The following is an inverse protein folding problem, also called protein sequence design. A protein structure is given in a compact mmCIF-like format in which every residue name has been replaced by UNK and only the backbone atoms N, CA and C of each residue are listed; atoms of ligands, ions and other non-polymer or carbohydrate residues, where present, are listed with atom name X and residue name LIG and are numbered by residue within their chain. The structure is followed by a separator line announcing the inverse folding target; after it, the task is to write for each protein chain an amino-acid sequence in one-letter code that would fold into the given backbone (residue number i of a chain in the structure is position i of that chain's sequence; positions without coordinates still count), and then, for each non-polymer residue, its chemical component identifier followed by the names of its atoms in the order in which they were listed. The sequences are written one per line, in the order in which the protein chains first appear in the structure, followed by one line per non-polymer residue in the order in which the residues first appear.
data_IF_282214039265
#
_entry.id   IF_282214039265
#
_cell.length_a   1.000
_cell.length_b   1.000
_cell.length_c   1.000
_cell.angle_alpha   90.00
_cell.angle_beta   90.00
_cell.angle_gamma   90.00
#
_symmetry.space_group_name_H-M   'P 1'
#
loop_
_entity.id
_entity.type
_entity.pdbx_description
1 polymer ?
#
# COMPACT_ATOMS: atom_id res chain seq x y z
N UNK A 1 -15.11 -15.02 20.17
CA UNK A 1 -14.67 -14.03 19.28
C UNK A 1 -14.29 -12.74 19.53
N UNK A 2 -13.03 -11.93 19.27
CA UNK A 2 -12.31 -11.25 19.60
C UNK A 2 -13.00 -9.72 19.61
N UNK A 3 -13.16 -9.13 20.60
CA UNK A 3 -13.75 -7.88 21.05
C UNK A 3 -12.93 -6.68 20.35
N UNK A 4 -12.96 -6.12 19.14
CA UNK A 4 -12.83 -4.83 18.75
C UNK A 4 -13.59 -4.03 19.35
N UNK A 5 -12.70 -2.80 20.24
CA UNK A 5 -13.66 -1.85 20.37
C UNK A 5 -13.71 -0.62 19.36
N UNK A 6 -15.09 -0.53 19.12
CA UNK A 6 -15.91 0.16 17.82
C UNK A 6 -15.06 0.95 17.48
N UNK A 7 -14.58 0.71 16.07
CA UNK A 7 -13.90 1.97 15.58
C UNK A 7 -14.69 3.26 15.61
N UNK A 8 -13.49 4.31 15.88
CA UNK A 8 -14.18 5.93 16.07
C UNK A 8 -15.52 5.90 14.43
N UNK A 9 -16.86 5.68 14.43
CA UNK A 9 -16.97 6.57 13.19
C UNK A 9 -16.97 7.28 12.44
N UNK A 10 -16.42 7.36 11.61
CA UNK A 10 -15.78 8.39 11.13
C UNK A 10 -16.70 9.33 10.32
N UNK A 11 -17.40 10.75 11.42
CA UNK A 11 -18.27 11.77 11.08
C UNK A 11 -17.79 12.00 9.64
N UNK A 12 -19.21 11.89 8.62
CA UNK A 12 -18.84 12.61 7.26
C UNK A 12 -18.98 13.87 7.41
N UNK A 13 -17.93 14.89 6.74
CA UNK A 13 -17.87 16.03 6.74
C UNK A 13 -18.00 16.80 5.11
N UNK A 14 -18.67 15.27 4.81
CA UNK A 14 -18.79 15.97 3.24
C UNK A 14 -20.20 16.36 2.71
N UNK A 15 -20.47 17.82 2.05
CA UNK A 15 -21.66 18.45 2.14
C UNK A 15 -22.17 17.60 0.53
N UNK A 16 -22.63 16.86 0.80
CA UNK A 16 -23.50 16.09 -0.16
C UNK A 16 -24.78 16.79 -0.70
N UNK A 17 -25.26 17.60 -0.18
CA UNK A 17 -25.98 18.43 -0.96
C UNK A 17 -25.18 19.82 -2.25
N UNK A 18 -24.34 20.32 -1.37
CA UNK A 18 -23.43 20.61 -2.04
C UNK A 18 -23.06 20.41 -3.33
N UNK A 19 -22.54 18.55 -3.73
CA UNK A 19 -21.87 18.47 -4.42
C UNK A 19 -22.86 17.92 -5.51
N UNK A 20 -24.46 17.55 -5.30
CA UNK A 20 -25.49 17.26 -6.28
C UNK A 20 -25.90 18.40 -6.89
N UNK A 21 -25.59 19.48 -6.89
CA UNK A 21 -25.78 20.56 -7.56
C UNK A 21 -24.34 21.16 -8.07
N UNK A 22 -23.66 20.67 -8.17
CA UNK A 22 -22.45 21.05 -9.03
C UNK A 22 -22.74 20.58 -10.54
N UNK A 23 -22.66 21.46 -11.59
CA UNK A 23 -22.31 20.85 -12.96
C UNK A 23 -21.74 20.51 -13.39
N UNK A 24 -21.42 19.57 -15.05
CA UNK A 24 -20.51 18.86 -15.08
C UNK A 24 -19.33 20.01 -15.54
N UNK A 25 -19.64 20.93 -15.82
CA UNK A 25 -18.84 22.04 -16.40
C UNK A 25 -17.81 22.75 -15.28
N UNK A 26 -18.35 22.77 -14.11
CA UNK A 26 -17.83 22.96 -12.82
C UNK A 26 -17.10 22.09 -12.14
N UNK A 27 -17.31 20.68 -12.57
CA UNK A 27 -16.68 19.18 -11.98
C UNK A 27 -15.33 19.52 -13.45
N UNK A 28 -15.16 19.71 -14.69
CA UNK A 28 -14.21 19.31 -15.23
C UNK A 28 -13.06 20.61 -15.26
N UNK A 29 -14.16 21.96 -14.39
CA UNK A 29 -12.86 22.95 -14.46
C UNK A 29 -12.35 23.07 -12.80
N UNK A 30 -12.81 21.96 -12.55
CA UNK A 30 -11.96 21.39 -10.47
C UNK A 30 -11.07 20.84 -11.23
N UNK A 31 -11.32 20.00 -11.75
CA UNK A 31 -10.71 18.71 -12.02
C UNK A 31 -9.33 19.04 -12.89
N UNK A 32 -9.42 19.98 -13.92
CA UNK A 32 -8.23 20.76 -14.79
C UNK A 32 -7.27 21.73 -13.83
N UNK A 33 -7.54 21.64 -12.85
CA UNK A 33 -7.00 23.03 -11.93
C UNK A 33 -6.70 22.35 -10.65
N UNK A 34 -7.00 20.89 -10.33
CA UNK A 34 -6.50 20.29 -9.48
C UNK A 34 -4.85 19.75 -9.83
N UNK A 35 -3.86 20.01 -8.57
CA UNK A 35 -2.58 19.91 -9.09
C UNK A 35 -2.26 17.91 -8.43
N UNK A 36 -3.25 17.88 -7.85
CA UNK A 36 -3.42 16.11 -7.51
C UNK A 36 -3.47 15.57 -7.90
N UNK A 37 -4.63 16.18 -9.41
CA UNK A 37 -5.78 15.36 -10.49
C UNK A 37 -4.48 15.69 -12.13
N UNK A 38 -3.09 15.64 -11.85
CA UNK A 38 -2.54 15.54 -13.60
C UNK A 38 -3.44 14.69 -14.28
N UNK A 39 -3.96 15.62 -15.05
CA UNK A 39 -4.30 14.81 -16.78
C UNK A 39 -3.79 13.82 -16.85
N UNK A 40 -4.39 12.71 -17.17
CA UNK A 40 -3.70 11.62 -17.81
C UNK A 40 -3.44 12.28 -19.63
N UNK A 41 -2.31 12.59 -19.82
CA UNK A 41 -2.20 12.99 -21.38
C UNK A 41 -1.95 11.70 -22.18
N UNK A 42 -2.12 10.47 -22.08
CA UNK A 42 -2.19 9.40 -23.04
C UNK A 42 -3.37 7.85 -22.63
N UNK A 43 -4.13 8.02 -23.45
CA UNK A 43 -5.12 6.69 -23.12
C UNK A 43 -4.25 5.09 -23.15
N UNK A 44 -2.98 5.29 -23.38
CA UNK A 44 -2.33 4.00 -23.04
C UNK A 44 -1.53 3.70 -21.76
N UNK A 45 -1.55 4.90 -21.01
CA UNK A 45 -1.20 4.98 -19.79
C UNK A 45 -2.05 4.04 -18.72
N UNK A 46 -3.11 3.75 -18.74
CA UNK A 46 -4.46 2.91 -18.22
C UNK A 46 -4.36 1.88 -18.65
N UNK A 47 -4.04 1.49 -20.21
CA UNK A 47 -3.79 -0.04 -20.76
C UNK A 47 -2.28 -0.82 -20.36
N UNK A 48 -1.21 -0.09 -19.72
CA UNK A 48 0.54 -0.86 -19.32
C UNK A 48 0.57 -0.57 -17.70
N UNK A 49 -0.69 0.13 -17.02
CA UNK A 49 -0.77 -0.11 -15.86
C UNK A 49 -0.87 -1.02 -15.22
N UNK A 50 0.40 -1.58 -14.62
CA UNK A 50 0.33 -2.90 -13.57
C UNK A 50 0.20 -2.60 -12.34
N UNK A 51 -1.65 -3.50 -12.39
CA UNK A 51 -2.05 -4.03 -10.88
C UNK A 51 -0.57 -5.11 -9.97
N UNK A 52 -0.36 -4.37 -9.28
CA UNK A 52 0.72 -5.13 -7.94
C UNK A 52 -0.59 -5.84 -6.71
N UNK A 53 -0.62 -6.54 -7.08
CA UNK A 53 -1.34 -7.38 -5.88
C UNK A 53 -0.58 -7.84 -4.85
N UNK A 54 -0.40 -7.37 -3.73
CA UNK A 54 0.46 -8.16 -2.45
C UNK A 54 0.38 -9.04 -2.62
N UNK A 55 1.42 -9.83 -2.66
CA UNK A 55 1.24 -11.71 -2.88
C UNK A 55 0.82 -11.74 -1.01
N UNK A 56 -0.53 -12.90 -1.18
CA UNK A 56 -0.67 -13.18 0.22
C UNK A 56 0.39 -13.86 0.72
N UNK A 57 0.57 -13.18 2.14
CA UNK A 57 1.29 -13.40 2.85
C UNK A 57 0.53 -15.25 3.62
N UNK A 58 1.72 -16.21 3.46
CA UNK A 58 1.37 -16.93 4.53
C UNK A 58 2.33 -17.23 6.02
N UNK A 59 1.32 -17.47 7.03
CA UNK A 59 1.49 -17.19 7.83
C UNK A 59 2.02 -18.39 8.72
N UNK A 60 3.32 -18.88 9.00
CA UNK A 60 4.33 -20.05 9.43
C UNK A 60 4.85 -19.83 10.31
N UNK A 61 4.99 -20.45 11.54
CA UNK A 61 5.55 -20.47 13.07
C UNK A 61 7.42 -20.59 12.22
N UNK A 62 8.01 -20.21 13.09
CA UNK A 62 9.44 -19.67 12.23
C UNK A 62 10.65 -19.61 13.61
N UNK A 63 10.87 -20.33 14.37
CA UNK A 63 12.34 -19.96 15.45
C UNK A 63 13.39 -19.59 14.64
N UNK A 64 14.09 -18.43 15.35
CA UNK A 64 15.09 -17.33 14.85
C UNK A 64 15.94 -17.35 16.43
N UNK A 65 17.23 -16.83 15.88
CA UNK A 65 18.20 -16.56 16.71
C UNK A 65 17.61 -15.86 18.06
N UNK A 66 17.91 -15.29 18.75
CA UNK A 66 17.67 -14.39 19.59
C UNK A 66 17.93 -13.34 19.51
N UNK A 67 19.22 -12.93 19.13
CA UNK A 67 20.24 -12.08 18.74
C UNK A 67 19.34 -11.06 17.77
N UNK A 68 19.41 -11.98 16.27
CA UNK A 68 18.62 -11.72 15.49
C UNK A 68 17.29 -10.96 15.48
N UNK A 69 16.36 -11.59 16.83
CA UNK A 69 14.83 -11.14 17.17
C UNK A 69 15.43 -9.53 17.74
N UNK A 70 15.83 -9.73 18.73
CA UNK A 70 16.53 -8.62 19.43
C UNK A 70 17.04 -7.33 19.02
N UNK A 71 17.88 -7.49 17.54
CA UNK A 71 17.88 -6.77 16.93
C UNK A 71 16.81 -5.68 15.97
N UNK A 72 16.12 -6.21 15.49
CA UNK A 72 15.30 -5.88 14.80
C UNK A 72 13.94 -5.28 15.47
N UNK A 73 13.71 -5.76 16.78
CA UNK A 73 13.25 -5.12 17.96
C UNK A 73 12.90 -3.75 18.22
N UNK A 74 14.43 -3.37 17.99
CA UNK A 74 15.12 -1.84 19.05
C UNK A 74 14.11 -1.20 17.68
N UNK A 75 14.25 -1.10 16.48
CA UNK A 75 13.42 -0.37 15.59
C UNK A 75 12.22 -0.16 15.90
N UNK A 76 11.12 -0.72 17.03
CA UNK A 76 10.15 -0.86 17.49
C UNK A 76 9.22 -1.43 16.81
N UNK A 77 7.86 -0.87 16.43
CA UNK A 77 6.48 -1.75 15.78
C UNK A 77 7.24 -2.03 14.22
N UNK A 78 6.51 -2.96 13.62
CA UNK A 78 6.67 -3.51 12.15
C UNK A 78 7.97 -4.35 12.13
N UNK A 79 8.43 -4.73 13.24
CA UNK A 79 10.15 -5.98 12.95
C UNK A 79 9.78 -6.96 12.29
N UNK A 80 8.94 -7.17 11.93
CA UNK A 80 8.18 -8.42 11.26
C UNK A 80 8.74 -8.31 9.54
N UNK A 81 7.98 -6.83 9.50
CA UNK A 81 7.96 -6.41 7.81
C UNK A 81 9.04 -5.92 7.81
N UNK A 82 9.80 -5.98 8.61
CA UNK A 82 11.35 -5.62 8.17
C UNK A 82 12.42 -7.05 7.95
N UNK A 83 11.88 -7.54 9.02
CA UNK A 83 13.10 -9.11 8.77
C UNK A 83 12.45 -9.88 7.71
N UNK A 84 11.02 -9.20 6.96
CA UNK A 84 10.65 -10.15 6.00
C UNK A 84 11.07 -9.65 4.61
N UNK A 85 11.21 -8.30 4.70
CA UNK A 85 12.15 -7.40 3.23
C UNK A 85 13.24 -7.90 3.06
N UNK A 86 14.39 -8.25 4.69
CA UNK A 86 15.73 -8.69 4.45
C UNK A 86 15.68 -9.56 3.50
N UNK A 87 14.56 -10.59 4.34
CA UNK A 87 14.43 -12.00 3.77
C UNK A 87 13.82 -12.41 1.92
N UNK A 88 13.50 -11.58 1.59
CA UNK A 88 13.20 -11.10 0.37
C UNK A 88 14.29 -10.43 -0.44
N UNK A 89 14.82 -9.51 0.08
CA UNK A 89 15.88 -9.55 -0.84
C UNK A 89 16.59 -10.54 -1.07
N UNK A 90 17.26 -10.86 0.00
CA UNK A 90 17.92 -12.36 -0.27
C UNK A 90 17.82 -13.30 -1.24
N UNK A 91 16.36 -13.42 -0.79
CA UNK A 91 15.72 -14.57 -1.97
C UNK A 91 15.85 -14.17 -3.41
N UNK A 92 15.53 -12.87 -3.85
CA UNK A 92 15.42 -11.88 -4.90
C UNK A 92 17.08 -11.91 -5.70
N UNK A 93 18.07 -12.06 -4.56
CA UNK A 93 19.43 -11.67 -5.45
C UNK A 93 20.13 -13.09 -5.23
N UNK A 94 19.67 -14.26 -4.74
CA UNK A 94 19.60 -15.73 -4.65
C UNK A 94 19.15 -16.17 -6.35
N UNK A 95 18.29 -15.72 -6.56
CA UNK A 95 17.22 -16.12 -7.98
C UNK A 95 17.71 -15.81 -8.81
N UNK A 96 17.96 -13.80 -8.98
CA UNK A 96 19.02 -13.88 -10.08
C UNK A 96 20.37 -15.04 -9.93
N UNK A 97 21.25 -14.77 -9.42
CA UNK A 97 22.43 -15.35 -9.36
C UNK A 97 22.17 -16.98 -10.23
N UNK A 98 20.89 -17.99 -9.93
CA UNK A 98 20.79 -18.68 -10.11
C UNK A 98 20.01 -18.87 -12.28
N UNK A 99 19.28 -18.06 -12.01
CA UNK A 99 18.59 -17.80 -13.54
C UNK A 99 20.04 -17.46 -14.29
N UNK A 100 21.33 -16.73 -13.72
CA UNK A 100 21.91 -16.55 -14.91
C UNK A 100 23.45 -17.85 -14.75
N UNK A 101 23.38 -18.80 -14.14
CA UNK A 101 24.28 -19.95 -13.99
C UNK A 101 23.32 -21.04 -14.82
#
# INVERSE_FOLDING_TARGET
MPDRKADQALHDKTDWARLKTLSDDEIERMADADPDNPATLDPDEWAHATIRLPSPKMSIHASFDRDVVDFFKQDGRGYQTRMNAVLRRYMEAQQVAKTKA
#
